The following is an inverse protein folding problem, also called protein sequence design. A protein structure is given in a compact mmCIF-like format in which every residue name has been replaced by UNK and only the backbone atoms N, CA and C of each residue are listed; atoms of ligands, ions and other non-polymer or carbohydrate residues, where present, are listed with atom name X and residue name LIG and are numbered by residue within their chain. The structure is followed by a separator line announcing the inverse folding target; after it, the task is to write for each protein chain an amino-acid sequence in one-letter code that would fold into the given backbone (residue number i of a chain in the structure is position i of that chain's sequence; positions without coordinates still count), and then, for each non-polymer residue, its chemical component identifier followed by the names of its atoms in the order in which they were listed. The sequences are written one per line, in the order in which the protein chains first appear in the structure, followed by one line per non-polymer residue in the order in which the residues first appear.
data_IF_913067616011
#
_entry.id   IF_913067616011
#
_cell.length_a   1.000
_cell.length_b   1.000
_cell.length_c   1.000
_cell.angle_alpha   90.00
_cell.angle_beta   90.00
_cell.angle_gamma   90.00
#
_symmetry.space_group_name_H-M   'P 1'
#
loop_
_entity.id
_entity.type
_entity.pdbx_description
1 polymer ?
#
# COMPACT_ATOMS: atom_id res chain seq x y z
N UNK A 1 8.40 3.87 -2.13
CA UNK A 1 7.65 3.47 -1.04
C UNK A 1 7.51 3.78 0.60
N UNK A 2 6.77 3.49 0.82
CA UNK A 2 6.91 4.42 2.46
C UNK A 2 5.78 3.92 3.40
N UNK A 3 5.86 2.84 4.64
CA UNK A 3 4.85 2.90 5.10
C UNK A 3 4.94 3.22 6.39
N UNK A 4 3.79 3.27 7.33
CA UNK A 4 3.52 3.87 8.95
C UNK A 4 2.47 3.11 9.63
N UNK A 5 2.43 3.09 10.54
CA UNK A 5 1.10 3.04 11.32
C UNK A 5 0.16 4.23 11.77
N UNK A 6 -0.57 3.85 11.66
CA UNK A 6 -1.73 5.59 11.99
C UNK A 6 -2.83 4.67 12.96
N UNK A 7 -3.29 4.90 14.22
CA UNK A 7 -4.19 4.73 14.69
C UNK A 7 -4.27 2.84 14.96
N UNK A 8 -2.94 2.06 14.68
CA UNK A 8 -2.95 0.38 14.71
C UNK A 8 -2.98 0.16 13.23
N UNK A 9 -3.80 0.93 12.20
CA UNK A 9 -3.78 1.30 10.67
C UNK A 9 -2.55 0.98 9.97
N UNK A 10 -2.54 -0.19 9.18
CA UNK A 10 -0.95 0.37 7.83
C UNK A 10 -1.29 0.87 6.94
N UNK A 11 -0.67 2.10 6.89
CA UNK A 11 -0.60 3.26 5.70
C UNK A 11 0.72 3.58 5.02
N UNK A 12 0.20 3.76 3.72
CA UNK A 12 1.23 3.35 2.48
C UNK A 12 1.34 4.49 2.13
N UNK A 13 2.74 5.17 0.91
CA UNK A 13 2.36 6.31 0.36
C UNK A 13 3.40 5.79 -0.90
N UNK A 14 3.00 6.34 -2.07
CA UNK A 14 3.76 6.53 -3.35
C UNK A 14 4.89 7.44 -3.64
N UNK A 15 5.72 7.56 -3.51
CA UNK A 15 6.59 8.67 -4.68
C UNK A 15 6.71 9.47 -6.01
N UNK A 16 5.66 8.84 -6.39
CA UNK A 16 5.79 9.11 -7.89
C UNK A 16 4.45 8.91 -8.16
N UNK A 17 3.86 10.29 -9.46
CA UNK A 17 2.74 10.96 -9.33
C UNK A 17 1.68 9.77 -10.72
N UNK A 18 1.47 9.24 -10.77
CA UNK A 18 0.67 8.05 -11.46
C UNK A 18 -1.01 8.34 -11.88
N UNK A 19 -1.02 8.35 -13.14
CA UNK A 19 -2.77 8.58 -13.32
C UNK A 19 -3.14 6.81 -14.14
N UNK A 20 -4.37 6.55 -13.33
CA UNK A 20 -4.59 5.38 -13.52
C UNK A 20 -6.15 5.00 -13.22
N UNK A 21 -6.81 4.26 -13.97
CA UNK A 21 -8.44 3.83 -14.06
C UNK A 21 -8.93 2.83 -13.09
N UNK A 22 -7.98 2.15 -12.75
CA UNK A 22 -7.62 1.55 -11.48
C UNK A 22 -6.44 1.41 -10.84
N UNK A 23 -6.31 1.04 -9.33
CA UNK A 23 -5.45 0.72 -8.61
C UNK A 23 -6.21 -0.30 -7.96
N UNK A 24 -4.63 -2.17 -8.41
CA UNK A 24 -4.90 -2.60 -7.40
C UNK A 24 -4.10 -2.83 -6.35
N UNK A 25 -4.18 -2.72 -5.10
CA UNK A 25 -2.96 -2.73 -4.01
C UNK A 25 -3.26 -4.36 -3.59
N UNK A 26 -2.03 -5.26 -3.07
CA UNK A 26 -2.12 -6.67 -2.95
C UNK A 26 -1.22 -6.28 -1.54
N UNK A 27 -1.89 -6.86 -0.49
CA UNK A 27 -0.81 -7.04 0.63
C UNK A 27 -0.62 -8.78 0.93
N UNK A 28 0.35 -8.86 1.39
CA UNK A 28 1.05 -10.28 1.33
C UNK A 28 1.89 -10.29 2.95
N UNK A 29 1.00 -10.21 3.49
CA UNK A 29 1.80 -10.93 4.88
C UNK A 29 2.37 -12.56 4.90
N UNK A 30 3.78 -12.63 5.56
CA UNK A 30 4.68 -13.54 5.13
C UNK A 30 4.51 -13.96 6.91
N UNK A 31 3.45 -15.23 7.01
CA UNK A 31 3.65 -15.85 8.69
C UNK A 31 4.61 -17.24 8.59
N UNK A 32 5.46 -17.66 9.85
CA UNK A 32 6.24 -18.70 9.60
C UNK A 32 5.88 -19.97 8.90
N UNK A 33 4.69 -20.04 8.33
CA UNK A 33 4.04 -21.77 7.61
C UNK A 33 2.86 -20.90 6.35
N UNK A 34 2.54 -20.15 6.66
CA UNK A 34 1.17 -19.41 5.59
C UNK A 34 1.35 -18.09 4.96
N UNK A 35 1.05 -17.96 3.31
CA UNK A 35 1.11 -16.69 2.87
C UNK A 35 -0.14 -16.94 2.71
N UNK A 36 -1.30 -15.46 3.04
CA UNK A 36 -2.62 -15.34 2.87
C UNK A 36 -2.05 -13.55 2.23
N UNK A 37 -2.62 -13.60 1.10
CA UNK A 37 -2.59 -12.62 -0.21
C UNK A 37 -3.78 -12.05 0.25
N UNK A 38 -3.88 -10.54 0.41
CA UNK A 38 -5.38 -9.90 0.46
C UNK A 38 -5.39 -8.72 -0.61
N UNK A 39 -6.46 -9.00 -1.59
CA UNK A 39 -5.60 -7.77 -3.04
C UNK A 39 -6.89 -6.71 -2.91
N UNK A 40 -7.19 -5.68 -2.79
CA UNK A 40 -8.29 -4.54 -2.89
C UNK A 40 -7.71 -3.72 -4.40
N UNK A 41 -8.65 -3.86 -4.71
CA UNK A 41 -9.61 -2.79 -6.16
C UNK A 41 -10.32 -1.76 -5.71
N UNK A 42 -9.21 -0.84 -6.45
CA UNK A 42 -10.16 0.43 -6.63
C UNK A 42 -10.03 0.99 -7.44
N UNK A 43 -11.37 1.14 -8.30
CA UNK A 43 -12.14 1.73 -9.44
C UNK A 43 -12.26 2.76 -9.27
N UNK A 44 -12.09 3.61 -10.43
CA UNK A 44 -11.88 4.87 -10.62
C UNK A 44 -10.74 5.81 -11.63
N UNK A 45 -11.40 7.20 -12.13
CA UNK A 45 -10.06 7.53 -12.80
C UNK A 45 -9.59 8.43 -12.16
N UNK A 46 -8.12 8.27 -10.78
CA UNK A 46 -7.26 8.92 -9.95
C UNK A 46 -5.99 9.40 -10.43
N UNK A 47 -5.80 10.66 -10.11
CA UNK A 47 -4.24 10.63 -10.44
C UNK A 47 -3.45 10.92 -9.07
N UNK A 48 -2.44 9.87 -8.60
CA UNK A 48 -2.01 9.79 -7.56
C UNK A 48 -0.76 10.68 -7.81
N UNK A 49 -0.20 11.44 -6.70
CA UNK A 49 0.75 12.19 -6.42
C UNK A 49 1.42 11.75 -5.60
N UNK A 50 2.17 12.06 -5.24
CA UNK A 50 3.83 11.88 -4.20
C UNK A 50 3.42 12.12 -2.69
N UNK A 51 3.17 11.59 -1.67
CA UNK A 51 2.86 11.41 -0.21
C UNK A 51 1.07 11.23 -0.60
N UNK A 52 0.06 10.97 -1.23
CA UNK A 52 -0.89 10.36 -1.06
C UNK A 52 -0.54 8.74 -0.51
N UNK A 53 -1.79 9.07 1.03
CA UNK A 53 -1.52 7.54 1.50
C UNK A 53 -2.52 6.92 1.23
N UNK A 54 -2.71 5.60 0.99
CA UNK A 54 -3.89 4.75 0.82
C UNK A 54 -3.79 4.24 2.35
N UNK A 55 -4.91 4.07 3.04
CA UNK A 55 -5.40 3.34 4.06
C UNK A 55 -6.10 1.97 3.50
N UNK A 56 -5.18 0.76 3.98
CA UNK A 56 -6.50 -0.64 3.76
C UNK A 56 -7.40 -0.55 4.75
N UNK A 57 -8.44 -0.85 3.25
CA UNK A 57 -10.03 -0.25 3.64
C UNK A 57 -10.34 0.78 3.43
N UNK A 58 -10.06 1.84 3.16
CA UNK A 58 -10.59 3.29 2.94
C UNK A 58 -10.74 3.21 1.10
N UNK A 59 -12.02 4.32 1.35
CA UNK A 59 -12.51 4.58 0.25
C UNK A 59 -11.27 5.91 -0.50
N UNK A 60 -10.52 5.98 -1.24
CA UNK A 60 -10.16 7.05 -1.92
C UNK A 60 -11.08 7.85 -3.05
N UNK A 61 -11.21 8.96 -2.53
CA UNK A 61 -11.46 10.25 -3.48
C UNK A 61 -11.91 9.78 -4.71
N UNK A 62 -13.16 9.42 -5.31
CA UNK A 62 -13.89 8.82 -6.38
C UNK A 62 -13.72 7.31 -6.54
N UNK A 63 -12.84 7.09 -5.88
CA UNK A 63 -12.75 5.18 -6.35
C UNK A 63 -13.84 4.63 -4.90
N UNK A 64 -14.00 3.52 -5.09
CA UNK A 64 -14.80 2.61 -4.08
C UNK A 64 -13.54 1.45 -3.95
N UNK A 65 -14.13 0.96 -2.30
CA UNK A 65 -12.96 -0.13 -2.14
C UNK A 65 -13.60 -1.15 -2.05
N UNK A 66 -13.57 -2.33 -2.20
CA UNK A 66 -13.66 -3.88 -2.55
C UNK A 66 -12.66 -4.92 -1.72
N UNK A 67 -12.77 -4.67 -0.86
CA UNK A 67 -12.98 -6.17 0.00
C UNK A 67 -12.74 -5.50 1.74
N UNK A 68 -12.48 -6.86 2.56
CA UNK A 68 -12.68 -6.91 4.13
C UNK A 68 -11.16 -6.17 4.64
N UNK A 69 -11.23 -6.12 6.22
CA UNK A 69 -10.17 -6.05 7.08
C UNK A 69 -8.96 -7.18 7.09
N UNK A 70 -7.76 -6.76 7.56
CA UNK A 70 -6.36 -7.39 7.60
C UNK A 70 -5.70 -7.53 9.09
N UNK A 71 -6.01 -8.35 9.36
CA UNK A 71 -5.05 -8.45 10.57
C UNK A 71 -4.16 -9.12 10.33
N UNK A 72 -2.78 -8.46 10.83
CA UNK A 72 -1.89 -8.62 10.93
C UNK A 72 -0.65 -9.03 12.32
N UNK A 73 -1.18 -9.66 13.12
CA UNK A 73 -0.73 -9.40 14.59
C UNK A 73 0.52 -10.40 14.57
N UNK A 74 1.27 -11.37 13.64
CA UNK A 74 2.16 -12.17 13.51
C UNK A 74 3.09 -12.25 12.53
N UNK A 75 2.74 -11.27 11.58
CA UNK A 75 3.50 -10.90 10.68
C UNK A 75 4.89 -10.64 10.28
N UNK A 76 5.95 -10.78 10.10
CA UNK A 76 7.35 -10.74 10.05
C UNK A 76 7.41 -9.66 9.12
N UNK A 77 7.57 -10.14 7.50
CA UNK A 77 7.66 -9.33 6.92
C UNK A 77 6.60 -9.02 6.08
N UNK A 78 5.72 -7.95 5.36
CA UNK A 78 4.86 -7.96 4.48
C UNK A 78 5.31 -7.12 3.01
N UNK A 79 4.48 -8.11 1.98
CA UNK A 79 4.56 -7.48 0.57
C UNK A 79 3.62 -6.59 0.22
N UNK A 80 4.03 -5.39 0.01
CA UNK A 80 2.97 -4.37 -0.57
C UNK A 80 3.22 -4.69 -2.30
N UNK A 81 2.28 -4.56 -3.04
CA UNK A 81 2.52 -4.53 -4.42
C UNK A 81 1.02 -3.46 -4.41
N UNK A 82 1.77 -2.69 -5.54
CA UNK A 82 0.37 -1.20 -6.14
C UNK A 82 0.62 -1.83 -7.72
N UNK A 83 -0.36 -2.14 -8.17
CA UNK A 83 -0.33 -2.08 -9.57
C UNK A 83 -1.69 -0.74 -10.11
N UNK A 84 -0.86 -0.02 -11.46
CA UNK A 84 -2.21 0.83 -11.81
C UNK A 84 -2.60 0.38 -13.40
N UNK A 85 -3.53 0.44 -13.43
CA UNK A 85 -4.16 0.02 -14.16
C UNK A 85 -5.09 0.75 -15.25
N UNK A 86 -4.24 1.21 -16.42
CA UNK A 86 -5.30 2.27 -17.40
C UNK A 86 -6.57 1.75 -18.10
N UNK A 87 -7.87 2.54 -18.51
CA UNK A 87 -8.83 2.33 -18.76
C UNK A 87 -9.01 0.94 -19.68
N UNK A 88 -8.13 0.36 -20.00
CA UNK A 88 -8.38 -0.69 -21.39
C UNK A 88 -8.20 -2.26 -20.37
N UNK A 89 -7.62 -1.71 -18.95
CA UNK A 89 -7.34 -2.76 -18.06
C UNK A 89 -5.74 -3.51 -17.89
N UNK A 90 -5.19 -2.45 -19.43
CA UNK A 90 -3.64 -2.61 -19.03
C UNK A 90 -2.52 -1.79 -18.37
N UNK A 91 -1.47 -2.75 -17.33
CA UNK A 91 -1.13 -2.58 -16.04
C UNK A 91 -0.05 -1.27 -16.89
N UNK A 92 0.07 -0.12 -16.62
CA UNK A 92 0.93 0.80 -16.79
C UNK A 92 2.28 1.05 -15.64
N UNK A 93 1.95 0.53 -14.96
CA UNK A 93 2.99 0.65 -13.49
C UNK A 93 2.68 -0.44 -12.75
N UNK A 94 3.41 -0.91 -11.82
CA UNK A 94 3.38 -2.16 -11.05
C UNK A 94 4.67 -1.94 -10.04
N UNK A 95 4.37 -2.06 -8.70
CA UNK A 95 5.30 -1.58 -7.78
C UNK A 95 5.13 -2.33 -6.66
N UNK A 96 6.35 -3.38 -6.48
CA UNK A 96 6.39 -3.84 -5.34
C UNK A 96 7.19 -3.48 -4.05
N UNK A 97 7.07 -3.03 -3.04
CA UNK A 97 7.71 -3.25 -1.93
C UNK A 97 7.66 -3.78 -0.60
N UNK A 98 8.48 -4.57 -0.31
CA UNK A 98 8.85 -5.42 0.99
C UNK A 98 9.02 -4.68 2.56
N UNK A 99 8.39 -4.80 3.31
CA UNK A 99 8.76 -4.61 4.68
C UNK A 99 9.38 -5.07 6.07
N UNK A 100 9.86 -4.82 6.64
CA UNK A 100 10.07 -5.68 7.89
C UNK A 100 9.02 -4.79 8.89
N UNK A 101 7.90 -5.73 9.72
CA UNK A 101 6.97 -5.15 10.30
C UNK A 101 7.30 -4.72 11.47
N UNK A 102 8.60 -5.07 12.04
CA UNK A 102 9.18 -4.14 13.33
C UNK A 102 9.65 -3.40 12.93
N UNK A 103 9.69 -2.86 11.51
CA UNK A 103 10.70 -1.80 11.61
C UNK A 103 9.65 -0.77 11.40
N UNK A 104 8.42 -0.52 10.94
CA UNK A 104 7.53 0.07 11.04
C UNK A 104 6.70 0.89 11.85
N UNK A 105 6.82 1.68 12.52
CA UNK A 105 6.28 3.00 13.58
C UNK A 105 4.82 3.06 13.60
N UNK A 106 4.23 3.40 14.63
CA UNK A 106 3.22 4.59 14.49
C UNK A 106 3.86 5.99 14.27
N UNK A 107 3.24 6.78 13.70
CA UNK A 107 3.70 7.63 13.25
C UNK A 107 4.61 8.53 12.30
N UNK A 108 6.04 7.39 12.10
CA UNK A 108 7.06 7.57 11.40
C UNK A 108 6.44 6.91 10.14
N UNK A 109 7.54 7.22 8.82
CA UNK A 109 7.89 7.07 7.74
C UNK A 109 8.99 6.31 7.93
N UNK A 110 8.73 4.84 7.32
CA UNK A 110 9.51 4.00 6.74
C UNK A 110 9.59 3.56 5.32
N UNK A 111 10.67 4.40 4.68
CA UNK A 111 10.67 3.04 3.81
C UNK A 111 11.03 2.23 3.33
N UNK A 112 11.11 1.49 1.99
CA UNK A 112 10.99 -0.43 2.01
C UNK A 112 12.87 -0.74 2.13
N UNK A 113 13.75 0.28 2.18
CA UNK A 113 15.03 -0.23 2.38
C UNK A 113 15.09 -0.04 4.08
N UNK A 114 14.31 0.39 5.16
CA UNK A 114 14.52 0.46 6.48
C UNK A 114 14.57 2.17 6.57
N UNK A 115 15.07 3.11 6.11
CA UNK A 115 15.39 4.01 6.26
C UNK A 115 14.25 4.87 6.90
N UNK A 116 14.22 5.76 7.67
CA UNK A 116 13.12 6.62 8.13
C UNK A 116 13.41 8.28 7.75
N UNK A 117 11.93 8.61 7.77
CA UNK A 117 11.81 10.19 7.42
C UNK A 117 10.20 10.53 7.65
N UNK A 118 10.46 12.40 8.08
CA UNK A 118 9.01 13.02 8.35
C UNK A 118 7.61 12.62 7.43
N UNK A 119 8.98 12.68 5.91
CA UNK A 119 7.46 12.82 4.89
C UNK A 119 7.71 11.10 4.06
N UNK A 120 6.48 11.06 3.50
CA UNK A 120 6.70 9.34 2.48
C UNK A 120 7.94 8.86 1.67
N UNK A 121 8.00 10.66 1.73
CA UNK A 121 9.09 10.31 -0.19
C UNK A 121 10.68 11.41 0.20
N UNK A 122 10.74 11.96 1.52
CA UNK A 122 12.85 11.92 1.92
C UNK A 122 13.35 10.86 1.61
#
# INVERSE_FOLDING_TARGET
MSARYVDGELQFATCHTVTANTIEVAVRPVLDSDEVQTVWLLEGEARVRPGDTFLLGQDVEGMTTVQDEVLMPDAHHVFFTIGFRDKHGEYGDVRTARFTVSDIREGEWTRSDGTRGEEPCE
#
